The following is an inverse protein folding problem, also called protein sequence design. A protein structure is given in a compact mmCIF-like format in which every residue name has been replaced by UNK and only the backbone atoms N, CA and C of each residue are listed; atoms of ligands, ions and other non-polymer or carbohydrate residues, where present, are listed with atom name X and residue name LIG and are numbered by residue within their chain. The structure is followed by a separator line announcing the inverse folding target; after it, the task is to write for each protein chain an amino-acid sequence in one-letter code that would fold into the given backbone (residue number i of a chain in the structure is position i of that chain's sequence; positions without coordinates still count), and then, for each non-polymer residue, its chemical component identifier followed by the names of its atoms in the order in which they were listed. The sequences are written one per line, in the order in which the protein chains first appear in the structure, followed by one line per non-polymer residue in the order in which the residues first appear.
data_IF_605972208236
#
_entry.id   IF_605972208236
#
_cell.length_a   1.000
_cell.length_b   1.000
_cell.length_c   1.000
_cell.angle_alpha   90.00
_cell.angle_beta   90.00
_cell.angle_gamma   90.00
#
_symmetry.space_group_name_H-M   'P 1'
#
loop_
_entity.id
_entity.type
_entity.pdbx_description
1 polymer ?
#
# COMPACT_ATOMS: atom_id res chain seq x y z
N UNK A 1 29.00 41.99 1.21
CA UNK A 1 27.69 41.49 0.94
C UNK A 1 27.49 40.14 1.07
N UNK A 2 26.79 39.72 2.16
CA UNK A 2 26.80 38.24 2.44
C UNK A 2 25.88 37.40 1.39
N UNK A 3 25.80 36.10 0.91
CA UNK A 3 25.63 35.13 -0.40
C UNK A 3 25.11 34.46 0.79
N UNK A 4 23.84 34.73 1.30
CA UNK A 4 22.78 33.56 2.08
C UNK A 4 22.83 32.84 1.54
N UNK A 5 23.65 31.41 1.76
CA UNK A 5 23.20 30.36 1.18
C UNK A 5 22.03 29.57 1.74
N UNK A 6 20.91 29.53 0.79
CA UNK A 6 19.58 28.97 0.93
C UNK A 6 19.76 27.72 1.92
N UNK A 7 19.12 27.15 2.90
CA UNK A 7 19.48 26.39 3.13
C UNK A 7 18.47 25.29 2.32
N UNK A 8 19.09 24.55 1.79
CA UNK A 8 18.72 23.06 1.17
C UNK A 8 18.22 22.22 1.65
N UNK A 9 16.99 22.31 2.27
CA UNK A 9 16.07 21.57 2.60
C UNK A 9 16.57 20.28 3.67
N UNK A 10 16.78 19.58 5.14
CA UNK A 10 17.30 18.58 5.32
C UNK A 10 16.15 17.67 4.77
N UNK A 11 15.49 16.91 4.01
CA UNK A 11 14.85 15.93 3.26
C UNK A 11 15.12 15.52 5.00
N UNK A 12 13.84 15.20 5.78
CA UNK A 12 13.72 14.59 6.68
C UNK A 12 13.59 12.87 6.23
N UNK A 13 14.50 11.88 7.45
CA UNK A 13 14.61 10.78 6.84
C UNK A 13 13.69 9.60 6.91
N UNK A 14 13.37 9.29 5.71
CA UNK A 14 12.25 8.11 5.65
C UNK A 14 12.03 7.31 6.24
N UNK A 15 10.84 6.85 6.87
CA UNK A 15 10.38 6.43 8.53
C UNK A 15 9.92 5.06 8.02
N UNK A 16 10.83 3.77 8.58
CA UNK A 16 11.09 2.61 8.35
C UNK A 16 9.88 1.63 9.25
N UNK A 17 9.45 0.75 8.23
CA UNK A 17 8.63 -0.49 9.57
C UNK A 17 8.46 -1.82 9.43
N UNK A 18 8.36 -2.38 10.04
CA UNK A 18 8.27 -4.10 9.94
C UNK A 18 6.54 -4.55 9.86
N UNK A 19 6.05 -5.12 9.03
CA UNK A 19 4.79 -5.87 8.79
C UNK A 19 5.01 -6.89 9.62
N UNK A 20 3.96 -6.90 11.12
CA UNK A 20 3.99 -7.89 11.97
C UNK A 20 3.12 -9.55 10.86
N UNK A 21 2.77 -9.44 9.91
CA UNK A 21 2.97 -10.64 9.44
C UNK A 21 3.98 -11.49 9.01
N UNK A 22 5.44 -10.66 9.03
CA UNK A 22 6.77 -11.49 9.38
C UNK A 22 7.36 -11.70 10.62
N UNK A 23 6.04 -11.59 11.60
CA UNK A 23 6.91 -11.77 13.07
C UNK A 23 6.07 -13.00 13.03
N UNK A 24 4.94 -13.71 12.85
CA UNK A 24 4.07 -14.42 13.62
C UNK A 24 3.93 -15.60 14.22
N UNK A 25 5.37 -16.03 14.49
CA UNK A 25 5.89 -16.94 15.48
C UNK A 25 6.08 -15.78 16.81
N UNK A 26 6.13 -14.72 17.12
CA UNK A 26 6.14 -14.07 18.28
C UNK A 26 5.21 -13.76 18.49
N UNK A 27 5.18 -13.70 20.12
CA UNK A 27 3.88 -12.51 20.43
C UNK A 27 4.25 -10.92 20.68
N UNK A 28 2.55 -10.65 20.08
CA UNK A 28 2.66 -9.11 19.83
C UNK A 28 3.63 -8.14 20.34
N UNK A 29 3.57 -8.35 21.85
CA UNK A 29 4.67 -7.59 22.69
C UNK A 29 5.87 -7.69 22.25
N UNK A 30 6.36 -9.10 21.96
CA UNK A 30 7.59 -9.60 22.15
C UNK A 30 8.15 -8.88 20.52
N UNK A 31 7.43 -9.03 19.82
CA UNK A 31 7.36 -8.64 18.22
C UNK A 31 7.82 -6.67 18.27
N UNK A 32 6.77 -5.80 18.89
CA UNK A 32 6.69 -4.55 19.15
C UNK A 32 8.33 -4.19 20.14
N UNK A 33 8.59 -4.96 20.77
CA UNK A 33 9.42 -4.71 21.59
C UNK A 33 11.42 -4.79 21.07
N UNK A 34 11.20 -5.84 19.91
CA UNK A 34 12.16 -6.17 19.14
C UNK A 34 11.97 -5.46 18.68
N UNK A 35 11.28 -5.01 17.35
CA UNK A 35 11.32 -3.49 16.39
C UNK A 35 11.61 -2.33 16.98
N UNK A 36 10.90 -1.79 18.37
CA UNK A 36 11.61 -0.78 18.96
C UNK A 36 12.98 -1.07 19.17
N UNK A 37 13.63 -1.99 19.66
CA UNK A 37 15.14 -1.89 20.13
C UNK A 37 15.82 -2.49 18.95
N UNK A 38 15.60 -2.54 17.79
CA UNK A 38 16.32 -2.65 16.43
C UNK A 38 16.29 -1.32 15.68
N UNK A 39 15.48 -0.32 16.21
CA UNK A 39 15.57 1.13 15.99
C UNK A 39 14.55 1.35 14.53
N UNK A 40 13.64 0.58 14.86
CA UNK A 40 12.48 0.93 13.60
C UNK A 40 11.50 2.16 14.05
N UNK A 41 11.12 3.00 13.41
CA UNK A 41 10.18 3.66 13.10
C UNK A 41 8.66 3.62 13.62
N UNK A 42 8.62 2.32 13.51
CA UNK A 42 6.85 1.61 13.24
C UNK A 42 6.61 0.58 12.62
N UNK A 43 5.57 -0.27 12.89
CA UNK A 43 5.08 -1.44 12.84
C UNK A 43 3.82 -1.44 11.61
N UNK A 44 3.77 -2.34 10.61
CA UNK A 44 2.60 -2.56 9.26
C UNK A 44 1.78 -3.58 10.49
N UNK A 45 0.65 -3.24 11.78
CA UNK A 45 0.01 -4.14 12.17
C UNK A 45 -0.86 -4.86 11.52
N UNK A 46 -0.55 -6.26 11.29
CA UNK A 46 -1.95 -7.29 10.46
C UNK A 46 -2.56 -7.61 11.47
N UNK A 47 -3.65 -7.28 11.04
CA UNK A 47 -4.96 -8.03 11.81
C UNK A 47 -4.90 -9.55 12.17
N UNK A 48 -4.85 -10.13 12.65
CA UNK A 48 -5.20 -11.27 12.64
C UNK A 48 -5.26 -12.19 13.73
N UNK A 49 -5.23 -13.44 14.25
CA UNK A 49 -5.55 -14.48 15.12
C UNK A 49 -3.99 -14.57 16.10
N UNK A 50 -3.02 -14.50 15.28
CA UNK A 50 -1.86 -14.29 16.49
C UNK A 50 -1.56 -13.14 16.93
N UNK A 51 -1.83 -11.69 16.76
CA UNK A 51 -1.58 -11.01 17.17
C UNK A 51 -2.76 -9.58 17.56
N UNK A 52 -3.30 -9.12 16.43
CA UNK A 52 -4.79 -8.66 17.32
C UNK A 52 -5.84 -9.19 16.51
N UNK A 53 -6.50 -10.20 16.66
CA UNK A 53 -7.67 -10.65 16.27
C UNK A 53 -9.07 -9.70 16.00
N UNK A 54 -9.19 -9.92 14.69
CA UNK A 54 -10.40 -8.49 14.78
C UNK A 54 -11.44 -9.17 15.03
N UNK A 55 -12.01 -10.10 15.26
CA UNK A 55 -13.25 -11.18 15.75
C UNK A 55 -13.17 -11.35 16.95
N UNK A 56 -11.99 -10.86 17.84
CA UNK A 56 -11.79 -11.38 18.97
C UNK A 56 -13.41 -10.40 20.23
N UNK A 57 -13.99 -10.71 20.65
CA UNK A 57 -15.33 -10.14 21.06
C UNK A 57 -14.47 -8.93 21.89
N UNK A 58 -13.44 -9.01 22.78
CA UNK A 58 -12.80 -7.96 23.21
C UNK A 58 -12.00 -6.95 22.46
N UNK A 59 -12.00 -6.83 21.51
CA UNK A 59 -11.36 -6.35 20.67
C UNK A 59 -11.31 -4.19 20.82
N UNK A 60 -11.73 -3.81 21.60
CA UNK A 60 -11.70 -2.41 22.00
C UNK A 60 -10.28 -2.84 22.96
N UNK A 61 -10.78 -3.39 23.62
CA UNK A 61 -9.65 -3.34 24.92
C UNK A 61 -8.50 -3.74 24.47
N UNK A 62 -8.03 -5.08 23.35
CA UNK A 62 -7.17 -4.70 23.13
C UNK A 62 -6.41 -4.15 21.97
N UNK A 63 -7.39 -2.86 21.40
CA UNK A 63 -6.77 -2.18 20.76
C UNK A 63 -6.16 -1.19 21.78
N UNK A 64 -6.86 -0.77 22.74
CA UNK A 64 -6.13 -0.07 23.76
C UNK A 64 -4.48 -0.28 24.36
N UNK A 65 -4.43 -1.76 24.63
CA UNK A 65 -3.58 -2.13 25.27
C UNK A 65 -2.24 -1.71 23.99
N UNK A 66 -2.78 -2.32 22.42
CA UNK A 66 -1.93 -2.11 22.32
C UNK A 66 -1.66 -0.36 21.41
N UNK A 67 -2.42 0.37 21.86
CA UNK A 67 -2.14 2.25 21.54
C UNK A 67 -1.34 2.04 22.63
N UNK A 68 -1.68 1.91 24.12
CA UNK A 68 -0.39 2.20 25.01
C UNK A 68 1.02 1.73 24.64
N UNK A 69 0.79 0.57 24.36
CA UNK A 69 2.38 -0.45 24.02
C UNK A 69 3.31 0.33 22.78
N UNK A 70 2.16 0.71 21.51
CA UNK A 70 2.79 2.00 20.82
C UNK A 70 3.21 3.26 21.09
N UNK A 71 2.98 3.83 21.81
CA UNK A 71 3.08 4.98 22.30
C UNK A 71 4.24 5.09 23.59
N UNK A 72 3.96 3.96 24.34
CA UNK A 72 5.68 3.35 25.25
C UNK A 72 6.67 3.03 24.57
N UNK A 73 7.07 2.67 23.21
CA UNK A 73 7.86 2.29 22.53
C UNK A 73 8.33 3.50 21.47
N UNK A 74 7.29 4.58 21.27
CA UNK A 74 7.52 5.47 20.12
C UNK A 74 7.43 5.46 18.62
N UNK A 75 6.61 3.68 18.36
CA UNK A 75 6.29 3.17 17.42
C UNK A 75 5.05 3.97 16.86
N UNK A 76 5.28 4.03 15.36
CA UNK A 76 4.48 4.76 14.66
C UNK A 76 3.76 3.38 13.84
N UNK A 77 2.34 3.32 13.23
CA UNK A 77 1.37 2.01 12.96
C UNK A 77 0.09 2.82 11.38
N UNK A 78 0.51 1.14 10.63
CA UNK A 78 -0.50 0.94 9.78
C UNK A 78 -1.28 -0.16 10.05
N UNK A 79 -2.12 0.07 9.91
CA UNK A 79 -2.79 -1.37 10.11
C UNK A 79 -3.18 -1.92 8.43
N UNK A 80 -3.04 -3.29 8.49
CA UNK A 80 -2.95 -4.23 7.29
C UNK A 80 -4.19 -4.87 7.21
N UNK A 81 -4.42 -5.73 6.58
CA UNK A 81 -5.85 -7.03 6.19
C UNK A 81 -5.47 -8.07 5.45
N UNK A 82 -4.17 -7.63 5.17
CA UNK A 82 -3.58 -8.88 4.32
C UNK A 82 -3.86 -10.34 4.82
N UNK A 83 -3.88 -11.18 5.96
CA UNK A 83 -3.80 -11.87 7.04
C UNK A 83 -4.75 -12.59 6.33
N UNK A 84 -4.48 -14.37 6.43
CA UNK A 84 -4.20 -15.31 6.20
C UNK A 84 -5.41 -16.20 6.66
N UNK A 85 -6.16 -16.51 6.03
CA UNK A 85 -7.67 -17.63 7.25
C UNK A 85 -8.31 -17.02 8.24
N UNK A 86 -8.26 -15.54 7.79
CA UNK A 86 -9.46 -14.84 9.52
C UNK A 86 -10.49 -15.17 9.14
N UNK A 87 -11.14 -14.93 7.71
CA UNK A 87 -12.80 -14.93 7.64
C UNK A 87 -13.30 -16.43 7.38
N UNK A 88 -12.48 -17.32 7.24
CA UNK A 88 -12.56 -18.84 6.43
C UNK A 88 -11.07 -19.29 6.85
N UNK A 89 -11.36 -20.49 7.45
CA UNK A 89 -9.97 -21.36 7.45
C UNK A 89 -9.92 -22.32 6.48
N UNK A 90 -10.77 -22.46 5.40
CA UNK A 90 -10.30 -23.03 3.96
C UNK A 90 -10.12 -22.28 3.04
N UNK A 91 -10.23 -20.83 2.85
CA UNK A 91 -9.77 -19.86 1.70
C UNK A 91 -9.11 -18.90 2.61
N UNK A 92 -7.63 -18.60 2.16
CA UNK A 92 -6.41 -17.94 2.40
C UNK A 92 -6.75 -16.76 2.74
N UNK A 93 -7.50 -15.71 1.84
CA UNK A 93 -7.75 -14.48 1.61
C UNK A 93 -9.31 -14.67 1.40
N UNK A 94 -9.83 -15.31 1.57
CA UNK A 94 -11.24 -15.30 1.35
C UNK A 94 -12.89 -15.56 3.06
N UNK A 95 -13.90 -14.10 2.71
CA UNK A 95 -14.48 -14.24 1.54
C UNK A 95 -13.67 -12.84 1.20
N UNK A 96 -13.29 -12.48 -0.70
CA UNK A 96 -13.06 -11.06 -0.61
C UNK A 96 -14.38 -10.24 -0.73
N UNK A 97 -14.12 -9.06 -1.66
CA UNK A 97 -15.01 -8.04 -1.67
C UNK A 97 -15.52 -8.43 -3.06
N UNK A 98 -15.22 -9.33 -3.85
CA UNK A 98 -15.87 -9.75 -4.84
C UNK A 98 -16.58 -11.03 -4.83
N UNK A 99 -16.84 -11.73 -3.75
CA UNK A 99 -17.26 -12.87 -3.90
C UNK A 99 -19.01 -12.91 -4.18
N UNK A 100 -19.19 -14.16 -4.96
CA UNK A 100 -20.62 -14.11 -5.83
C UNK A 100 -21.86 -13.97 -4.68
N UNK A 101 -21.48 -14.63 -3.66
CA UNK A 101 -22.87 -14.47 -2.34
C UNK A 101 -22.43 -12.94 -1.34
N UNK A 102 -23.81 -12.38 -1.18
CA UNK A 102 -23.75 -11.21 -0.53
C UNK A 102 -22.97 -10.84 0.94
N UNK A 103 -23.56 -12.15 1.22
CA UNK A 103 -23.28 -12.40 2.64
C UNK A 103 -21.91 -12.82 2.80
N UNK A 104 -21.37 -13.07 1.89
CA UNK A 104 -19.73 -12.99 1.84
C UNK A 104 -18.90 -12.03 2.17
N UNK A 105 -18.91 -11.20 1.01
CA UNK A 105 -19.20 -10.10 0.74
C UNK A 105 -19.06 -8.97 2.00
N UNK A 106 -20.81 -8.64 2.65
CA UNK A 106 -20.44 -8.14 4.08
C UNK A 106 -19.39 -8.79 5.28
N UNK A 107 -19.14 -9.91 5.05
CA UNK A 107 -18.31 -10.58 5.48
C UNK A 107 -16.90 -9.64 5.77
N UNK A 108 -16.58 -9.65 4.44
CA UNK A 108 -15.09 -9.19 4.08
C UNK A 108 -15.31 -7.07 4.97
N UNK A 109 -16.22 -6.47 4.34
CA UNK A 109 -16.75 -5.46 4.91
C UNK A 109 -16.70 -5.20 5.91
N UNK A 110 -17.71 -5.90 6.99
CA UNK A 110 -17.49 -6.21 8.57
C UNK A 110 -16.14 -6.22 8.93
N UNK A 111 -14.91 -7.03 8.69
CA UNK A 111 -13.68 -6.61 8.97
C UNK A 111 -13.04 -5.66 8.22
N UNK A 112 -13.50 -4.99 7.08
CA UNK A 112 -12.66 -3.57 7.30
C UNK A 112 -13.29 -2.15 8.09
N UNK A 113 -14.22 -2.12 8.23
CA UNK A 113 -14.98 -1.28 9.06
C UNK A 113 -14.29 -1.63 10.50
N UNK A 114 -13.93 -2.75 11.24
CA UNK A 114 -13.29 -3.38 12.05
C UNK A 114 -11.67 -2.57 12.24
N UNK A 115 -11.22 -2.86 10.89
CA UNK A 115 -10.27 -2.00 10.52
C UNK A 115 -10.24 -0.63 10.94
N UNK A 116 -10.67 -0.21 10.32
CA UNK A 116 -10.97 1.47 10.39
C UNK A 116 -11.06 1.84 12.00
N UNK A 117 -11.97 1.13 12.52
CA UNK A 117 -12.14 1.69 13.77
C UNK A 117 -10.60 1.07 14.48
N UNK A 118 -9.99 0.33 14.55
CA UNK A 118 -8.89 0.00 14.86
C UNK A 118 -8.18 1.33 14.63
N UNK A 119 -7.53 1.67 13.80
CA UNK A 119 -7.02 2.55 13.09
C UNK A 119 -7.07 3.77 13.53
N UNK A 120 -8.58 4.20 13.79
CA UNK A 120 -8.29 5.33 14.64
C UNK A 120 -8.18 5.29 16.03
N UNK A 121 -8.43 4.22 16.70
CA UNK A 121 -7.99 4.36 17.91
C UNK A 121 -7.05 3.91 18.43
N UNK A 122 -5.81 3.69 16.78
CA UNK A 122 -4.61 3.22 17.12
C UNK A 122 -3.76 4.69 16.92
N UNK A 123 -4.31 5.64 16.21
CA UNK A 123 -4.18 6.95 15.31
C UNK A 123 -3.06 6.37 14.18
N UNK A 124 -3.65 5.24 13.44
CA UNK A 124 -2.76 4.82 12.09
C UNK A 124 -2.14 5.64 11.62
N UNK A 125 -1.40 5.54 10.57
CA UNK A 125 -1.03 6.50 9.25
C UNK A 125 -2.52 6.06 8.02
N UNK A 126 -2.87 4.89 7.68
CA UNK A 126 -3.37 4.16 7.16
C UNK A 126 -4.57 2.93 7.39
N UNK A 127 -5.24 2.68 6.80
CA UNK A 127 -5.88 1.28 6.68
C UNK A 127 -5.89 0.39 5.39
N UNK A 128 -4.95 -0.23 5.05
CA UNK A 128 -3.95 -1.03 3.69
C UNK A 128 -5.42 -2.19 3.28
N UNK A 129 -6.06 -2.04 2.07
CA UNK A 129 -6.63 -3.20 1.96
C UNK A 129 -6.56 -3.84 0.21
N UNK A 130 -6.99 -5.22 -0.06
CA UNK A 130 -6.58 -5.09 -1.22
C UNK A 130 -7.96 -5.52 -2.42
N UNK A 131 -8.21 -5.86 -3.51
CA UNK A 131 -9.63 -5.79 -4.77
C UNK A 131 -9.93 -7.14 -4.04
N UNK A 132 -8.95 -8.35 -3.63
CA UNK A 132 -9.09 -9.81 -3.96
C UNK A 132 -9.07 -10.76 -5.90
N UNK A 133 -9.14 -11.44 -5.72
CA UNK A 133 -8.94 -12.73 -6.58
C UNK A 133 -10.36 -12.78 -7.50
N UNK A 134 -10.68 -11.98 -8.80
CA UNK A 134 -11.80 -12.39 -9.71
C UNK A 134 -12.32 -14.12 -8.89
N UNK A 135 -13.77 -14.34 -8.88
CA UNK A 135 -13.92 -15.68 -8.85
C UNK A 135 -14.53 -16.32 -10.29
N UNK A 136 -14.15 -17.27 -10.05
CA UNK A 136 -14.42 -18.03 -11.17
C UNK A 136 -15.85 -17.99 -11.74
N UNK A 137 -15.89 -17.67 -13.03
CA UNK A 137 -16.72 -17.69 -13.78
C UNK A 137 -17.88 -15.94 -13.80
N UNK A 138 -17.00 -15.16 -12.92
CA UNK A 138 -17.67 -13.51 -12.80
C UNK A 138 -16.95 -13.00 -13.92
N UNK A 139 -17.68 -12.52 -14.45
CA UNK A 139 -17.57 -11.09 -15.69
C UNK A 139 -15.99 -9.95 -15.14
N UNK A 140 -15.45 -9.12 -15.84
CA UNK A 140 -14.64 -8.31 -15.21
C UNK A 140 -15.67 -7.07 -15.03
N UNK A 141 -16.49 -6.66 -15.42
CA UNK A 141 -17.48 -5.21 -15.09
C UNK A 141 -18.24 -5.85 -13.81
N UNK A 142 -18.79 -6.91 -13.71
CA UNK A 142 -19.52 -7.75 -12.62
C UNK A 142 -18.89 -7.45 -11.22
N UNK A 143 -17.46 -7.87 -11.50
CA UNK A 143 -16.37 -7.81 -10.54
C UNK A 143 -16.11 -6.40 -9.96
N UNK A 144 -16.05 -5.39 -11.09
CA UNK A 144 -15.94 -3.85 -10.87
C UNK A 144 -16.79 -3.31 -10.42
N UNK A 145 -18.23 -3.71 -10.92
CA UNK A 145 -19.18 -3.27 -9.74
C UNK A 145 -19.27 -3.68 -8.44
N UNK A 146 -19.20 -5.13 -8.09
CA UNK A 146 -19.23 -5.10 -6.52
C UNK A 146 -18.12 -4.34 -5.80
N UNK A 147 -16.99 -4.71 -6.62
CA UNK A 147 -15.86 -3.77 -6.14
C UNK A 147 -16.39 -2.52 -5.46
N UNK A 148 -16.91 -1.47 -6.33
CA UNK A 148 -17.07 -0.10 -6.09
C UNK A 148 -18.27 -0.33 -5.04
N UNK A 149 -19.10 -1.32 -5.55
CA UNK A 149 -20.35 -1.47 -3.84
C UNK A 149 -19.73 -1.51 -2.60
N UNK A 150 -18.99 -2.35 -2.63
CA UNK A 150 -18.59 -3.04 -1.45
C UNK A 150 -17.16 -2.26 -0.77
N UNK A 151 -17.00 -1.25 -1.44
CA UNK A 151 -15.64 -0.26 -0.48
C UNK A 151 -16.48 1.20 -0.23
N UNK A 152 -17.29 1.75 -0.83
CA UNK A 152 -18.23 2.47 -0.23
C UNK A 152 -18.52 2.82 1.21
N UNK A 153 -19.17 1.89 2.00
CA UNK A 153 -19.59 2.03 2.56
C UNK A 153 -17.94 1.89 3.59
N UNK A 154 -17.37 1.14 4.05
CA UNK A 154 -15.47 1.31 4.00
C UNK A 154 -15.36 2.84 3.79
N UNK A 155 -15.31 3.47 2.49
CA UNK A 155 -14.36 4.50 2.30
C UNK A 155 -15.34 5.96 3.36
N UNK A 156 -16.75 5.90 3.70
CA UNK A 156 -17.37 6.57 4.32
C UNK A 156 -17.23 6.22 6.04
N UNK A 157 -16.99 4.94 6.42
CA UNK A 157 -16.24 4.63 7.71
C UNK A 157 -14.70 5.29 7.67
N UNK A 158 -14.08 5.60 6.86
CA UNK A 158 -12.93 5.88 6.84
C UNK A 158 -12.90 7.44 6.83
N UNK A 159 -13.69 8.49 6.05
CA UNK A 159 -13.93 9.73 5.88
C UNK A 159 -14.65 10.27 7.72
N UNK A 160 -15.26 9.48 7.83
CA UNK A 160 -15.75 9.95 8.93
C UNK A 160 -14.47 9.64 10.40
N UNK A 161 -13.77 8.81 10.22
CA UNK A 161 -12.63 8.14 11.09
C UNK A 161 -11.43 9.24 10.99
N UNK A 162 -11.24 10.00 9.92
CA UNK A 162 -10.37 10.70 9.27
C UNK A 162 -8.90 9.84 9.61
N UNK A 163 -9.21 8.07 8.55
CA UNK A 163 -8.12 7.77 8.37
C UNK A 163 -8.18 6.93 6.82
N UNK A 164 -7.72 7.37 6.32
CA UNK A 164 -7.41 6.96 4.48
C UNK A 164 -7.56 5.31 4.62
N UNK A 165 -8.02 4.74 3.52
CA UNK A 165 -8.00 3.89 2.86
C UNK A 165 -7.40 3.42 1.95
N UNK A 166 -6.02 2.89 2.09
CA UNK A 166 -5.31 2.39 1.29
C UNK A 166 -5.35 1.08 0.28
N UNK A 167 -5.64 1.25 -0.86
CA UNK A 167 -6.18 0.01 -1.14
C UNK A 167 -5.02 -0.52 -2.52
N UNK A 168 -4.50 -1.71 -2.01
CA UNK A 168 -2.96 -1.60 -2.75
C UNK A 168 -3.53 -2.68 -4.19
N UNK A 169 -2.60 -2.26 -5.36
CA UNK A 169 -2.50 -2.99 -6.88
C UNK A 169 -1.70 -4.70 -6.23
N UNK A 170 -2.46 -5.48 -6.29
CA UNK A 170 -2.12 -6.97 -5.92
C UNK A 170 -1.63 -7.59 -6.99
N UNK A 171 -0.62 -8.57 -7.13
CA UNK A 171 -0.62 -9.60 -8.50
C UNK A 171 -1.39 -10.23 -8.21
N UNK A 172 -2.22 -10.53 -9.50
CA UNK A 172 -3.27 -11.52 -9.52
C UNK A 172 -4.52 -11.34 -8.76
N UNK A 173 -4.84 -10.18 -8.18
CA UNK A 173 -6.19 -9.32 -8.09
C UNK A 173 -6.88 -8.78 -9.59
N UNK A 174 -7.85 -8.49 -9.17
CA UNK A 174 -8.75 -7.55 -10.00
C UNK A 174 -8.12 -6.28 -10.16
N UNK A 175 -7.58 -5.50 -9.00
CA UNK A 175 -7.10 -4.41 -9.15
C UNK A 175 -5.53 -4.66 -8.64
N UNK A 176 -4.71 -4.66 -10.18
CA UNK A 176 -3.46 -5.58 -10.33
C UNK A 176 -2.11 -4.40 -10.37
N UNK A 177 -2.60 -3.47 -10.50
CA UNK A 177 -1.62 -2.43 -11.51
C UNK A 177 -1.98 -0.82 -10.90
N UNK A 178 -1.35 0.05 -11.19
CA UNK A 178 -1.76 1.26 -10.45
C UNK A 178 -2.35 2.07 -12.01
N UNK A 179 -2.56 1.41 -13.23
CA UNK A 179 -3.54 1.57 -14.45
C UNK A 179 -4.93 1.49 -13.37
N UNK A 180 -5.36 0.42 -12.97
CA UNK A 180 -6.60 -0.20 -12.46
C UNK A 180 -6.63 0.68 -10.77
N UNK A 181 -5.84 1.36 -10.40
CA UNK A 181 -6.23 1.72 -8.90
C UNK A 181 -6.69 3.52 -9.66
N UNK A 182 -6.21 3.74 -10.76
CA UNK A 182 -6.61 5.04 -11.67
C UNK A 182 -8.07 4.69 -12.12
N UNK A 183 -8.73 3.17 -12.83
CA UNK A 183 -9.57 2.61 -13.13
C UNK A 183 -10.82 3.19 -12.13
N UNK A 184 -10.02 2.64 -10.65
CA UNK A 184 -10.92 2.24 -9.36
C UNK A 184 -11.51 4.40 -8.99
N UNK A 185 -10.36 4.61 -9.29
CA UNK A 185 -10.81 6.02 -8.49
C UNK A 185 -11.60 6.59 -9.59
N UNK A 186 -11.91 6.68 -10.75
CA UNK A 186 -13.03 6.98 -11.94
C UNK A 186 -13.80 6.53 -11.64
N UNK A 187 -14.58 5.05 -11.06
CA UNK A 187 -15.46 4.67 -11.00
C UNK A 187 -16.10 4.84 -9.71
N UNK A 188 -15.32 5.58 -8.80
CA UNK A 188 -15.65 6.29 -7.17
C UNK A 188 -16.35 7.49 -7.53
N UNK A 189 -15.93 8.05 -8.34
CA UNK A 189 -15.54 9.84 -8.65
C UNK A 189 -14.68 10.27 -7.75
N UNK A 190 -13.70 9.78 -7.55
CA UNK A 190 -12.23 10.60 -6.74
C UNK A 190 -12.62 10.69 -5.03
N UNK A 191 -13.20 9.97 -4.54
CA UNK A 191 -13.29 10.06 -2.98
C UNK A 191 -11.96 10.21 -2.33
N UNK A 192 -12.15 11.46 -1.11
CA UNK A 192 -11.04 11.76 -0.59
C UNK A 192 -10.35 11.13 0.68
N UNK A 193 -10.90 9.69 0.70
CA UNK A 193 -10.39 9.26 1.83
C UNK A 193 -9.86 7.86 1.06
N UNK A 194 -9.65 7.48 -0.40
CA UNK A 194 -9.18 6.61 -0.73
C UNK A 194 -8.04 6.58 -1.00
N UNK A 195 -6.53 6.41 -0.52
CA UNK A 195 -5.34 6.44 -1.01
C UNK A 195 -4.69 5.22 -1.66
N UNK A 196 -3.75 4.97 -1.96
CA UNK A 196 -2.93 4.04 -3.05
C UNK A 196 -2.00 3.65 -1.60
N UNK A 197 -1.86 1.65 -1.50
CA UNK A 197 -0.95 1.11 -0.68
C UNK A 197 0.11 0.97 -1.88
N UNK A 198 1.45 1.40 -1.89
CA UNK A 198 2.20 1.30 -3.29
C UNK A 198 3.02 0.11 -2.33
N UNK A 199 3.27 -0.84 -3.06
CA UNK A 199 4.42 -2.41 -2.96
C UNK A 199 5.33 -1.92 -3.96
N UNK A 200 6.27 -2.14 -3.13
CA UNK A 200 7.61 -2.04 -4.43
C UNK A 200 8.14 -3.06 -4.72
N UNK A 201 8.51 -4.46 -4.44
CA UNK A 201 7.97 -5.63 -4.96
C UNK A 201 6.97 -5.96 -6.31
N UNK A 202 5.58 -5.24 -6.03
CA UNK A 202 4.64 -5.55 -7.28
C UNK A 202 5.21 -4.88 -8.21
N UNK A 203 5.69 -3.33 -7.87
CA UNK A 203 6.22 -2.48 -8.84
C UNK A 203 7.19 -3.19 -9.79
N UNK A 204 8.27 -3.90 -8.89
CA UNK A 204 9.24 -4.86 -9.72
C UNK A 204 8.43 -5.82 -10.51
N UNK A 205 7.77 -6.82 -10.16
CA UNK A 205 6.69 -7.80 -10.43
C UNK A 205 6.03 -7.27 -11.90
N UNK A 206 4.84 -6.51 -11.86
CA UNK A 206 4.08 -6.34 -12.51
C UNK A 206 4.36 -5.05 -13.32
N UNK A 207 4.50 -3.76 -13.14
CA UNK A 207 4.68 -2.50 -13.70
C UNK A 207 5.49 -2.60 -14.67
N UNK A 208 5.21 -1.80 -15.89
CA UNK A 208 5.83 -1.86 -16.80
C UNK A 208 6.90 -0.29 -16.80
N UNK A 209 6.62 -0.07 -15.52
CA UNK A 209 8.19 1.33 -15.17
C UNK A 209 8.69 0.68 -14.55
N UNK A 210 10.08 1.27 -14.46
CA UNK A 210 10.95 0.93 -13.26
C UNK A 210 10.21 1.29 -11.82
N UNK A 211 10.26 0.80 -10.09
CA UNK A 211 9.72 0.88 -9.47
C UNK A 211 9.83 2.61 -8.71
N UNK A 212 11.32 3.11 -9.00
CA UNK A 212 11.37 4.46 -8.89
C UNK A 212 10.44 5.41 -9.29
N UNK A 213 9.99 5.06 -10.88
CA UNK A 213 9.00 5.50 -11.09
C UNK A 213 7.78 5.58 -11.01
N UNK A 214 7.51 4.48 -10.72
CA UNK A 214 5.95 4.15 -10.08
C UNK A 214 5.72 5.10 -8.73
N UNK A 215 6.77 5.04 -7.75
CA UNK A 215 6.37 6.18 -7.00
C UNK A 215 6.25 7.23 -6.94
N UNK A 216 7.04 7.97 -8.40
CA UNK A 216 6.67 9.07 -8.69
C UNK A 216 5.47 9.23 -9.29
N UNK A 217 4.71 8.25 -10.10
CA UNK A 217 3.28 8.65 -10.29
C UNK A 217 2.42 8.24 -9.38
N UNK A 218 3.07 7.43 -8.24
CA UNK A 218 1.89 7.40 -6.81
C UNK A 218 1.93 8.67 -6.15
N UNK A 219 2.91 9.27 -6.29
CA UNK A 219 2.76 10.52 -5.39
C UNK A 219 1.51 11.09 -4.59
N UNK A 220 0.71 11.42 -5.73
CA UNK A 220 -0.41 12.33 -4.88
C UNK A 220 -1.64 11.44 -4.07
N UNK A 221 -1.29 10.17 -4.86
CA UNK A 221 -2.08 9.00 -3.49
C UNK A 221 -1.94 8.53 -2.58
N UNK A 222 -0.51 8.55 -2.52
CA UNK A 222 0.35 7.69 -1.69
C UNK A 222 -0.26 8.29 -0.09
N UNK A 223 -0.41 6.69 0.10
CA UNK A 223 -1.12 6.35 1.71
C UNK A 223 -0.26 5.73 2.96
N UNK A 224 0.20 4.57 1.88
CA UNK A 224 1.06 3.46 2.83
C UNK A 224 2.23 2.84 1.72
N UNK A 225 3.28 2.18 1.96
CA UNK A 225 4.39 1.78 1.39
C UNK A 225 4.68 0.32 1.85
N UNK A 226 5.24 -0.27 1.09
CA UNK A 226 5.41 -1.36 1.40
C UNK A 226 6.53 -2.07 0.42
N UNK A 227 7.49 -2.53 1.39
CA UNK A 227 9.05 -2.82 1.02
C UNK A 227 9.99 -4.20 0.94
N UNK A 228 9.64 -4.81 -0.13
CA UNK A 228 11.14 -5.68 0.09
C UNK A 228 11.48 -6.19 -1.09
N UNK A 229 11.99 -7.42 -1.71
CA UNK A 229 13.50 -7.89 -2.76
C UNK A 229 11.90 -8.53 -3.71
N UNK A 230 12.15 -7.82 -4.91
CA UNK A 230 11.37 -9.46 -6.20
C UNK A 230 12.23 -9.02 -7.14
N UNK A 231 11.60 -10.42 -7.94
CA UNK A 231 12.06 -10.14 -8.92
C UNK A 231 10.87 -9.88 -10.24
N UNK A 232 11.53 -9.55 -11.27
CA UNK A 232 10.17 -9.31 -12.60
C UNK A 232 9.22 -10.45 -13.14
N UNK A 233 8.38 -10.66 -12.44
CA UNK A 233 7.23 -11.81 -13.29
C UNK A 233 6.87 -12.50 -12.26
N UNK A 234 7.87 -12.39 -10.73
CA UNK A 234 7.55 -13.86 -9.93
C UNK A 234 6.89 -13.26 -8.89
N UNK A 235 5.80 -13.01 -8.22
CA UNK A 235 4.92 -12.55 -7.08
C UNK A 235 5.45 -13.52 -5.79
N UNK A 236 7.09 -13.11 -5.19
CA UNK A 236 7.21 -13.40 -4.11
C UNK A 236 7.99 -12.49 -3.62
N UNK A 237 7.42 -12.44 -1.81
CA UNK A 237 8.19 -11.37 -1.29
C UNK A 237 10.04 -12.12 -1.07
N UNK A 238 10.85 -11.47 -1.22
CA UNK A 238 12.16 -11.92 -1.10
C UNK A 238 13.08 -10.92 0.21
N UNK A 239 13.97 -11.47 1.44
CA UNK A 239 14.99 -10.52 1.68
C UNK A 239 15.52 -9.82 0.49
N UNK A 240 15.98 -8.89 1.25
CA UNK A 240 16.97 -7.92 0.70
C UNK A 240 18.28 -8.02 -0.09
N UNK A 241 18.15 -8.02 -1.38
CA UNK A 241 19.75 -8.65 -2.22
C UNK A 241 19.58 -9.82 -2.84
N UNK A 242 18.42 -10.79 -2.57
CA UNK A 242 17.55 -11.73 -3.07
C UNK A 242 17.08 -11.85 -4.52
N UNK A 243 16.59 -10.73 -5.02
CA UNK A 243 15.85 -9.93 -6.03
C UNK A 243 16.74 -9.32 -7.12
N UNK A 244 15.86 -8.36 -7.74
CA UNK A 244 16.14 -7.44 -8.70
C UNK A 244 16.15 -6.23 -8.36
N UNK A 245 15.85 -5.89 -7.38
CA UNK A 245 15.34 -4.08 -7.18
C UNK A 245 16.56 -3.37 -7.11
N UNK A 246 16.55 -2.42 -7.68
CA UNK A 246 17.85 -1.39 -7.43
C UNK A 246 17.39 -0.32 -6.73
N UNK A 247 17.67 -0.06 -5.07
CA UNK A 247 16.79 0.10 -4.12
C UNK A 247 17.22 1.97 -4.18
N UNK A 248 18.32 2.33 -3.86
CA UNK A 248 18.74 4.08 -4.00
C UNK A 248 17.50 4.75 -4.73
N UNK A 249 17.48 4.61 -5.72
CA UNK A 249 16.79 5.14 -6.39
C UNK A 249 14.87 5.30 -6.53
N UNK A 250 14.43 4.25 -5.56
CA UNK A 250 13.30 3.75 -5.19
C UNK A 250 12.82 4.70 -3.74
N UNK A 251 14.26 4.64 -3.00
CA UNK A 251 14.30 5.69 -1.92
C UNK A 251 14.22 7.45 -2.16
N UNK A 252 15.11 7.36 -3.31
CA UNK A 252 15.55 8.58 -3.33
C UNK A 252 14.11 9.36 -3.64
N UNK A 253 13.29 8.62 -4.43
CA UNK A 253 11.85 9.08 -5.54
C UNK A 253 10.97 9.14 -4.20
N UNK A 254 10.99 8.42 -3.14
CA UNK A 254 9.96 8.78 -2.18
C UNK A 254 10.58 9.03 -0.97
N UNK A 255 12.07 10.04 -1.06
CA UNK A 255 12.33 10.92 0.06
C UNK A 255 11.74 12.33 -0.60
N UNK A 256 11.49 12.24 -2.55
CA UNK A 256 11.06 13.41 -3.12
C UNK A 256 9.87 14.02 -2.99
N UNK A 257 8.88 12.97 -2.84
CA UNK A 257 7.43 13.04 -3.03
C UNK A 257 6.84 13.97 -1.43
N UNK A 258 7.61 13.67 -0.11
CA UNK A 258 7.34 14.55 0.98
C UNK A 258 6.74 13.26 1.62
N UNK A 259 6.66 11.89 1.54
CA UNK A 259 5.87 10.98 2.03
C UNK A 259 6.32 10.68 3.61
N UNK A 260 5.57 11.13 4.58
CA UNK A 260 5.42 11.26 5.99
C UNK A 260 5.06 9.75 6.54
N UNK A 261 4.81 8.86 5.57
CA UNK A 261 3.62 7.80 6.38
C UNK A 261 5.39 6.50 6.60
N UNK A 262 4.84 5.20 7.09
CA UNK A 262 5.90 4.20 7.08
C UNK A 262 6.13 3.61 6.26
N UNK A 263 7.19 3.36 5.77
CA UNK A 263 7.90 2.47 4.58
C UNK A 263 7.90 0.73 4.95
N UNK A 264 6.95 0.29 5.11
CA UNK A 264 6.63 -1.10 5.87
C UNK A 264 7.32 -2.15 5.11
N UNK A 265 8.71 -3.22 6.02
CA UNK A 265 9.32 -4.19 5.34
C UNK A 265 8.01 -5.04 5.20
N UNK A 266 7.93 -5.98 4.21
CA UNK A 266 7.04 -7.23 3.84
C UNK A 266 7.46 -8.44 3.50
N UNK A 267 7.37 -9.39 4.91
CA UNK A 267 8.51 -10.56 4.30
C UNK A 267 7.32 -11.54 4.77
N UNK A 268 6.28 -11.67 4.69
CA UNK A 268 5.15 -12.60 5.30
C UNK A 268 5.50 -14.19 5.43
N UNK A 269 6.12 -14.75 4.58
CA UNK A 269 6.75 -16.13 4.70
C UNK A 269 8.36 -16.72 5.42
N UNK A 270 8.66 -15.71 5.88
CA UNK A 270 9.96 -15.80 6.76
C UNK A 270 9.74 -15.57 8.39
N UNK A 271 8.59 -15.67 8.83
CA UNK A 271 8.15 -15.44 10.19
C UNK A 271 9.13 -16.44 11.34
N UNK A 272 9.47 -17.43 10.31
CA UNK A 272 9.93 -18.80 11.24
C UNK A 272 11.72 -18.26 11.22
N UNK A 273 12.21 -17.44 10.75
CA UNK A 273 13.35 -16.60 11.14
C UNK A 273 12.90 -14.98 11.25
N UNK A 274 11.86 -14.33 11.63
CA UNK A 274 11.69 -13.07 11.61
C UNK A 274 12.47 -12.27 12.18
N UNK A 275 12.87 -12.60 12.77
CA UNK A 275 13.91 -11.54 14.26
C UNK A 275 15.20 -11.47 13.03
N UNK A 276 15.91 -12.35 12.80
CA UNK A 276 16.97 -12.27 11.62
C UNK A 276 16.61 -11.28 10.84
N UNK A 277 15.61 -11.65 9.77
CA UNK A 277 15.47 -10.87 9.18
C UNK A 277 14.94 -9.26 8.92
N UNK A 278 14.51 -8.91 10.44
CA UNK A 278 13.63 -7.80 10.99
C UNK A 278 15.09 -7.43 11.25
N UNK A 279 16.35 -8.05 11.92
CA UNK A 279 17.76 -7.02 11.84
C UNK A 279 18.64 -6.97 10.87
N UNK A 280 18.36 -7.44 9.81
CA UNK A 280 18.85 -7.24 8.39
C UNK A 280 18.37 -6.35 7.67
N UNK A 281 17.12 -5.87 7.54
CA UNK A 281 16.55 -5.38 6.53
C UNK A 281 16.79 -3.85 7.28
N UNK A 282 16.61 -3.37 8.56
CA UNK A 282 16.80 -1.91 8.58
C UNK A 282 17.95 -1.52 8.05
N UNK A 283 19.51 -1.97 8.41
CA UNK A 283 20.70 -1.20 8.01
C UNK A 283 20.58 -1.32 6.55
N UNK A 284 20.40 -2.50 5.62
CA UNK A 284 20.25 -2.47 4.49
C UNK A 284 19.03 -0.82 3.90
N UNK A 285 18.25 -0.74 4.53
CA UNK A 285 17.27 0.29 4.02
C UNK A 285 18.26 1.82 4.04
N UNK A 286 18.57 1.76 5.34
CA UNK A 286 19.27 2.80 5.92
C UNK A 286 20.99 3.33 4.94
N UNK A 287 21.81 1.97 4.27
CA UNK A 287 22.36 2.05 3.54
C UNK A 287 22.31 2.78 2.40
N UNK A 288 21.30 1.90 1.63
CA UNK A 288 20.57 2.40 0.57
C UNK A 288 19.66 3.64 0.41
N UNK A 289 19.38 4.56 1.35
CA UNK A 289 19.35 6.00 2.16
C UNK A 289 19.97 6.18 1.76
N UNK A 290 21.04 6.43 2.34
CA UNK A 290 22.23 6.97 2.48
C UNK A 290 22.90 7.30 0.78
N UNK A 291 23.21 6.25 0.48
CA UNK A 291 23.84 6.34 -0.65
C UNK A 291 22.61 6.59 -2.15
N UNK A 292 21.09 6.56 -1.63
CA UNK A 292 20.57 7.32 -2.66
C UNK A 292 20.46 8.87 -2.48
N UNK A 293 21.00 9.70 -1.45
CA UNK A 293 21.29 10.67 -0.75
C UNK A 293 22.50 11.77 -1.81
N UNK A 294 23.77 10.36 -2.07
CA UNK A 294 24.70 10.89 -2.63
C UNK A 294 24.92 11.18 -4.09
N UNK A 295 23.40 10.77 -4.43
CA UNK A 295 23.23 10.41 -6.33
C UNK A 295 22.49 11.56 -6.57
N UNK A 296 22.65 12.35 -6.92
CA UNK A 296 21.82 13.61 -7.46
C UNK A 296 21.00 13.11 -8.27
N UNK A 297 19.70 13.09 -8.31
CA UNK A 297 18.26 13.13 -8.88
C UNK A 297 18.43 13.17 -10.31
N UNK A 298 17.82 12.65 -10.83
CA UNK A 298 17.93 12.83 -12.78
C UNK A 298 16.75 13.75 -12.92
N UNK A 299 16.82 14.31 -13.83
CA UNK A 299 15.83 15.57 -14.33
C UNK A 299 14.91 15.28 -14.41
N UNK A 300 13.42 15.52 -13.83
CA UNK A 300 11.90 14.88 -14.38
C UNK A 300 12.05 14.75 -15.69
N UNK A 301 11.24 13.40 -15.96
CA UNK A 301 10.90 13.42 -17.07
C UNK A 301 9.85 14.41 -17.84
N UNK A 302 10.55 14.76 -18.50
CA UNK A 302 9.40 16.42 -19.73
C UNK A 302 7.90 15.35 -20.13
N UNK A 303 6.92 16.25 -19.11
CA UNK A 303 5.78 15.68 -19.48
C UNK A 303 5.59 16.04 -20.81
N UNK A 304 5.63 15.37 -22.02
CA UNK A 304 4.79 15.13 -23.26
C UNK A 304 3.42 15.53 -23.15
N UNK A 305 3.64 16.84 -23.31
CA UNK A 305 2.37 17.09 -23.60
C UNK A 305 1.69 16.14 -25.20
N UNK A 306 0.86 15.42 -24.55
CA UNK A 306 -0.20 14.58 -25.66
C UNK A 306 -0.08 15.67 -26.41
N UNK A 307 -0.24 15.07 -27.78
CA UNK A 307 -0.65 16.03 -29.14
C UNK A 307 -2.25 15.77 -29.27
N UNK A 308 -2.44 16.79 -29.80
CA UNK A 308 -3.69 17.48 -30.41
C UNK A 308 -4.37 16.62 -31.10
N UNK A 309 -5.50 15.63 -31.18
CA UNK A 309 -6.18 14.69 -32.18
C UNK A 309 -6.20 15.55 -33.17
N UNK A 310 -5.43 14.85 -34.28
CA UNK A 310 -5.62 15.14 -35.56
C UNK A 310 -6.85 15.38 -36.52
N UNK A 311 -7.32 16.64 -36.85
CA UNK A 311 -8.33 17.23 -37.24
C UNK A 311 -9.19 16.29 -38.24
N UNK A 312 -10.32 16.15 -37.86
CA UNK A 312 -11.83 15.48 -39.10
C UNK A 312 -11.33 16.45 -40.33
N UNK A 313 -11.69 15.48 -41.72
CA UNK A 313 -11.25 15.78 -42.75
C UNK A 313 -12.75 16.53 -43.04
N UNK A 314 -12.30 18.01 -43.77
CA UNK A 314 -13.31 19.32 -44.21
C UNK A 314 -14.34 18.23 -45.36
N UNK A 315 -15.27 17.82 -44.92
CA UNK A 315 -16.52 18.13 -46.45
C UNK A 315 -16.51 19.32 -46.90
N UNK A 316 -16.71 19.32 -48.09
CA UNK A 316 -17.25 20.45 -49.20
C UNK A 316 -17.97 19.78 -49.91
N UNK A 317 -19.53 20.81 -49.83
CA UNK A 317 -20.46 20.32 -50.48
C UNK A 317 -20.17 20.44 -52.19
N UNK A 318 -20.40 19.67 -53.09
CA UNK A 318 -20.79 19.85 -54.09
C UNK A 318 -21.90 20.50 -54.03
N UNK A 319 -22.23 21.34 -55.10
CA UNK A 319 -23.21 21.83 -55.80
C UNK A 319 -23.92 21.10 -56.45
N UNK A 320 -25.30 21.11 -56.82
CA UNK A 320 -26.01 20.54 -57.56
C UNK A 320 -26.21 21.84 -58.78
N UNK A 321 -26.02 21.08 -60.04
CA UNK A 321 -26.76 21.50 -61.26
C UNK A 321 -27.57 20.35 -61.67
N UNK A 322 -29.15 21.12 -62.30
CA UNK A 322 -30.08 20.33 -62.94
C UNK A 322 -30.28 21.21 -63.81
N UNK A 323 -30.43 20.42 -64.97
CA UNK A 323 -31.73 20.95 -66.03
C UNK A 323 -32.74 19.74 -65.83
#
# INVERSE_FOLDING_TARGET
MNAGTSPLDARRPLRFGYGTNGLADLRLDDALSLLADLGYDGVGLTLDHMHLDPLAPDLAARTRRVAHRLDALGLGVTVETGARYVLDPRRKHGPSLLDPDPGDRARRVDLLLRAVRVAADLGAHAVHCFSGIVPDGTDTDTAWKRLTETLMPVLDAAASAGVPLAVEPEPGHLLATLADFHHLRRMLADPGPLGLTLDIGHCQCLEPLPPADCVRAAAPWLRHVQIEDMRRGVHEHLPFGDGEIDFPPVLAALAATGYQGLTVVELPRHSHAGPRYAGHSLPFLRDAEQTAATVSPPPAPALQQAAPPHGAPSTTPEGSSTP
#
